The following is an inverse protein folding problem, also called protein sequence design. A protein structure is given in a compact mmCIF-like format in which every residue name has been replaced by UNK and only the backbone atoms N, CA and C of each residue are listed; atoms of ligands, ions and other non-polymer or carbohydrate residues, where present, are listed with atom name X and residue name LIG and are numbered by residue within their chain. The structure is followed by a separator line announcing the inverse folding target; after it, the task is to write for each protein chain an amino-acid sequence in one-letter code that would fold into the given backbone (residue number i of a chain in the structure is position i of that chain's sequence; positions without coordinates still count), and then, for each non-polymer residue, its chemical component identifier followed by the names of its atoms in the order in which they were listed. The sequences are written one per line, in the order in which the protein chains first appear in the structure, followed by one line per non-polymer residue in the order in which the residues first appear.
data_IF_476150584171
#
_entry.id   IF_476150584171
#
_cell.length_a   1.000
_cell.length_b   1.000
_cell.length_c   1.000
_cell.angle_alpha   90.00
_cell.angle_beta   90.00
_cell.angle_gamma   90.00
#
_symmetry.space_group_name_H-M   'P 1'
#
loop_
_entity.id
_entity.type
_entity.pdbx_description
1 polymer ?
#
# COMPACT_ATOMS: atom_id res chain seq x y z
N UNK A 1 0.25 32.28 7.73
CA UNK A 1 -0.85 32.67 7.72
C UNK A 1 -1.88 31.10 8.18
N UNK A 2 -1.87 30.71 9.21
CA UNK A 2 -2.26 29.42 9.63
C UNK A 2 -3.97 29.17 8.83
N UNK A 3 -4.35 28.92 8.17
CA UNK A 3 -5.78 29.06 7.31
C UNK A 3 -6.37 27.39 8.11
N UNK A 4 -7.55 27.23 8.58
CA UNK A 4 -7.95 25.80 8.68
C UNK A 4 -8.00 24.91 7.50
N UNK A 5 -7.58 23.79 7.38
CA UNK A 5 -7.97 23.14 6.47
C UNK A 5 -9.28 22.87 5.59
N UNK A 6 -9.88 22.93 6.62
CA UNK A 6 -11.25 23.40 6.00
C UNK A 6 -12.04 24.19 5.66
N UNK A 7 -11.83 25.68 6.18
CA UNK A 7 -11.75 26.86 5.30
C UNK A 7 -11.16 27.16 3.70
N UNK A 8 -10.00 26.15 3.44
CA UNK A 8 -9.49 26.19 2.52
C UNK A 8 -10.08 25.23 1.27
N UNK A 9 -10.30 23.95 1.65
CA UNK A 9 -11.54 22.89 1.25
C UNK A 9 -12.45 23.34 0.58
N UNK A 10 -13.18 24.55 1.46
CA UNK A 10 -14.34 25.40 0.80
C UNK A 10 -14.35 26.31 -0.24
N UNK A 11 -12.98 27.25 0.01
CA UNK A 11 -12.60 27.88 -1.45
C UNK A 11 -12.19 26.79 -2.36
N UNK A 12 -11.56 26.42 -2.47
CA UNK A 12 -10.55 25.30 -3.18
C UNK A 12 -12.17 24.58 -4.58
N UNK A 13 -12.86 24.64 -3.53
CA UNK A 13 -14.04 23.40 -4.64
C UNK A 13 -14.50 24.45 -5.69
N UNK A 14 -15.20 26.03 -4.49
CA UNK A 14 -15.64 26.94 -5.23
C UNK A 14 -14.75 27.44 -6.54
N UNK A 15 -13.66 27.83 -6.15
CA UNK A 15 -12.81 27.97 -7.16
C UNK A 15 -12.32 27.63 -7.92
N UNK A 16 -12.34 26.05 -8.26
CA UNK A 16 -11.42 25.27 -9.13
C UNK A 16 -12.98 24.62 -10.16
N UNK A 17 -14.05 24.91 -9.13
CA UNK A 17 -15.23 24.05 -10.12
C UNK A 17 -15.53 24.73 -11.88
N UNK A 18 -15.58 26.00 -11.82
CA UNK A 18 -14.90 25.95 -13.93
C UNK A 18 -14.03 25.23 -14.14
N UNK A 19 -13.01 25.16 -13.42
CA UNK A 19 -11.62 24.78 -14.70
C UNK A 19 -11.77 22.83 -14.44
N UNK A 20 -12.72 22.03 -14.36
CA UNK A 20 -12.22 20.91 -14.06
C UNK A 20 -12.09 20.04 -15.00
N UNK A 21 -12.32 20.24 -16.08
CA UNK A 21 -12.18 19.62 -17.10
C UNK A 21 -11.03 20.61 -18.27
N UNK A 22 -10.60 21.47 -18.18
CA UNK A 22 -9.41 22.06 -18.67
C UNK A 22 -8.07 21.23 -18.42
N UNK A 23 -6.93 21.27 -19.41
CA UNK A 23 -5.51 20.24 -18.88
C UNK A 23 -5.19 21.13 -17.23
N UNK A 24 -4.72 20.28 -16.97
CA UNK A 24 -3.66 20.45 -15.62
C UNK A 24 -2.89 21.91 -15.84
N UNK A 25 -2.72 22.74 -15.18
CA UNK A 25 -1.85 23.59 -15.15
C UNK A 25 -1.02 23.57 -14.54
N UNK A 26 0.11 22.86 -15.21
CA UNK A 26 1.55 22.54 -14.72
C UNK A 26 2.26 24.37 -13.97
N UNK A 27 2.12 25.24 -14.58
CA UNK A 27 2.75 26.66 -14.23
C UNK A 27 1.80 26.74 -12.79
N UNK A 28 1.03 27.25 -12.93
CA UNK A 28 0.27 26.75 -11.32
C UNK A 28 0.36 25.98 -10.38
N UNK A 29 0.26 24.98 -10.58
CA UNK A 29 1.09 23.37 -9.85
C UNK A 29 2.58 24.30 -9.74
N UNK A 30 3.60 24.72 -10.41
CA UNK A 30 5.11 24.80 -9.82
C UNK A 30 4.55 26.49 -9.03
N UNK A 31 3.71 27.42 -9.80
CA UNK A 31 4.05 28.23 -8.78
C UNK A 31 3.75 28.10 -6.87
N UNK A 32 2.23 26.97 -6.90
CA UNK A 32 1.95 26.56 -5.80
C UNK A 32 2.92 26.39 -5.16
N UNK A 33 3.36 25.09 -5.87
CA UNK A 33 4.49 24.29 -4.87
C UNK A 33 5.62 24.59 -4.88
N UNK A 34 6.59 25.77 -5.43
CA UNK A 34 7.41 26.76 -5.15
C UNK A 34 7.36 27.72 -3.76
N UNK A 35 5.95 27.92 -3.50
CA UNK A 35 5.39 28.91 -2.33
C UNK A 35 5.53 28.42 -0.96
N UNK A 36 6.48 29.43 -0.04
CA UNK A 36 6.95 28.75 0.87
C UNK A 36 6.05 28.60 2.26
N UNK A 37 4.88 29.13 2.19
CA UNK A 37 3.83 28.58 2.75
C UNK A 37 3.13 27.30 2.75
N UNK A 38 3.28 25.96 3.77
CA UNK A 38 2.85 24.96 3.21
C UNK A 38 1.26 24.53 2.50
N UNK A 39 0.47 25.86 3.23
CA UNK A 39 -0.92 26.10 2.86
C UNK A 39 -1.13 25.68 0.74
N UNK A 40 -0.13 26.36 0.54
CA UNK A 40 -0.02 26.39 -1.44
C UNK A 40 -0.07 24.97 -1.62
N UNK A 41 1.51 24.32 -1.00
CA UNK A 41 1.08 22.83 -1.41
C UNK A 41 0.21 21.88 -1.20
N UNK A 42 -0.91 22.94 -0.01
CA UNK A 42 -2.28 21.53 0.20
C UNK A 42 -3.53 22.48 -1.37
N UNK A 43 -2.94 23.52 -1.45
CA UNK A 43 -4.10 24.10 -2.77
C UNK A 43 -3.77 22.96 -3.62
N UNK A 44 -2.55 23.44 -4.47
CA UNK A 44 -2.15 22.15 -5.81
C UNK A 44 -1.92 20.86 -5.60
N UNK A 45 -2.28 20.04 -4.03
CA UNK A 45 -2.69 19.07 -4.03
C UNK A 45 -4.40 19.13 -4.34
N UNK A 46 -5.30 19.63 -3.54
CA UNK A 46 -6.85 20.36 -3.31
C UNK A 46 -6.52 20.53 -5.29
N UNK A 47 -6.01 20.80 -6.07
CA UNK A 47 -6.03 21.20 -7.32
C UNK A 47 -5.95 19.85 -8.24
N UNK A 48 -5.18 19.13 -8.18
CA UNK A 48 -4.68 17.95 -8.77
C UNK A 48 -6.03 17.04 -8.38
N UNK A 49 -6.36 16.64 -6.99
CA UNK A 49 -7.16 15.71 -6.60
C UNK A 49 -8.83 16.21 -7.66
N UNK A 50 -8.64 17.40 -8.23
CA UNK A 50 -9.69 17.97 -8.65
C UNK A 50 -9.78 17.38 -9.97
N UNK A 51 -8.39 17.10 -10.74
CA UNK A 51 -7.78 16.90 -12.41
C UNK A 51 -7.60 15.85 -12.17
N UNK A 52 -7.85 15.02 -11.47
CA UNK A 52 -7.44 13.15 -11.38
C UNK A 52 -7.90 12.50 -12.94
N UNK A 53 -8.89 12.89 -13.22
CA UNK A 53 -9.01 12.37 -14.60
C UNK A 53 -8.56 13.08 -15.79
N UNK A 54 -7.75 13.75 -15.56
CA UNK A 54 -6.89 14.36 -16.91
C UNK A 54 -5.25 14.06 -16.27
N UNK A 55 -5.05 13.30 -15.57
CA UNK A 55 -3.56 13.14 -16.04
C UNK A 55 -3.09 11.44 -16.94
N UNK A 56 -2.38 11.67 -17.59
CA UNK A 56 -1.88 10.64 -18.38
C UNK A 56 -0.29 10.21 -17.81
N UNK A 57 -0.14 8.90 -18.62
CA UNK A 57 1.53 7.95 -18.22
C UNK A 57 2.45 8.85 -18.23
N UNK A 58 2.69 10.13 -18.80
CA UNK A 58 3.68 11.42 -19.23
C UNK A 58 3.69 12.19 -17.51
N UNK A 59 2.33 12.36 -17.00
CA UNK A 59 2.55 12.75 -15.70
C UNK A 59 3.33 12.15 -14.92
N UNK A 60 3.52 10.95 -14.72
CA UNK A 60 4.33 10.31 -13.75
C UNK A 60 5.68 11.09 -13.25
N UNK A 61 5.93 11.76 -14.21
CA UNK A 61 7.82 11.99 -13.98
C UNK A 61 7.34 13.06 -12.93
N UNK A 62 6.17 13.92 -13.27
CA UNK A 62 6.20 15.37 -12.57
C UNK A 62 6.02 14.82 -10.92
N UNK A 63 4.62 14.21 -11.23
CA UNK A 63 3.96 13.47 -9.50
C UNK A 63 5.63 13.03 -9.18
N UNK A 64 6.23 12.12 -9.75
CA UNK A 64 8.01 11.80 -8.70
C UNK A 64 8.30 13.42 -8.11
N UNK A 65 8.85 13.99 -9.28
CA UNK A 65 9.23 15.02 -8.79
C UNK A 65 8.23 16.19 -8.19
N UNK A 66 6.96 16.32 -7.68
CA UNK A 66 6.32 16.50 -6.33
C UNK A 66 6.25 15.56 -5.22
N UNK A 67 6.78 14.08 -4.97
CA UNK A 67 6.59 13.33 -4.24
C UNK A 67 8.10 13.70 -3.77
N UNK A 68 9.35 14.34 -4.13
CA UNK A 68 10.81 14.83 -3.83
C UNK A 68 10.94 15.63 -3.32
N UNK A 69 10.00 16.50 -3.69
CA UNK A 69 10.55 18.12 -3.26
C UNK A 69 9.45 18.41 -2.18
N UNK A 70 10.04 19.55 -0.96
CA UNK A 70 9.74 19.80 -0.30
C UNK A 70 8.46 18.54 0.67
N UNK A 71 8.90 17.60 0.67
CA UNK A 71 8.21 16.23 0.94
C UNK A 71 8.00 15.96 2.05
N UNK A 72 6.82 15.88 2.96
CA UNK A 72 6.51 15.30 4.00
C UNK A 72 4.70 14.39 4.01
N UNK A 73 4.97 13.74 5.37
CA UNK A 73 4.09 12.76 5.15
C UNK A 73 1.77 13.72 4.64
N UNK A 74 2.15 14.59 5.08
CA UNK A 74 0.73 15.03 4.38
C UNK A 74 0.68 15.34 3.64
N UNK A 75 1.63 15.73 2.59
CA UNK A 75 1.69 15.84 1.28
C UNK A 75 1.70 14.33 0.65
N UNK A 76 2.47 13.57 0.91
CA UNK A 76 2.46 11.93 0.59
C UNK A 76 1.25 11.15 0.66
N UNK A 77 0.38 11.65 1.65
CA UNK A 77 -0.80 10.70 2.02
C UNK A 77 -2.04 11.68 1.04
N UNK A 78 -1.62 12.51 0.37
CA UNK A 78 -2.56 12.96 -0.49
C UNK A 78 -2.17 12.31 -2.00
N UNK A 79 -0.70 12.16 -2.51
CA UNK A 79 -0.44 12.33 -3.51
C UNK A 79 -0.38 10.75 -4.00
N UNK A 80 -0.41 9.77 -2.86
CA UNK A 80 -0.59 8.51 -3.09
C UNK A 80 -2.28 8.41 -3.53
N UNK A 81 -3.12 8.67 -2.94
CA UNK A 81 -4.49 9.14 -3.13
C UNK A 81 -4.88 9.54 -5.10
N UNK A 82 -3.98 10.46 -4.85
CA UNK A 82 -4.11 10.54 -6.73
C UNK A 82 -3.30 9.48 -7.47
N UNK A 83 -1.86 9.30 -7.28
CA UNK A 83 -1.83 8.44 -8.00
C UNK A 83 -2.33 7.08 -8.14
N UNK A 84 -2.89 6.68 -6.88
CA UNK A 84 -3.28 5.29 -6.45
C UNK A 84 -4.67 5.14 -7.67
N UNK A 85 -5.35 6.61 -7.97
CA UNK A 85 -6.73 6.62 -8.71
C UNK A 85 -6.30 6.16 -10.12
N UNK A 86 -5.08 7.31 -10.26
CA UNK A 86 -4.56 7.34 -11.63
C UNK A 86 -4.40 5.65 -11.94
N UNK A 87 -3.86 5.23 -11.33
CA UNK A 87 -3.07 3.18 -11.42
C UNK A 87 -4.22 2.30 -10.96
N UNK A 88 -5.23 2.52 -11.20
CA UNK A 88 -6.71 2.32 -11.04
C UNK A 88 -7.33 2.20 -12.47
N UNK A 89 -6.93 3.52 -12.88
CA UNK A 89 -7.45 3.61 -14.15
C UNK A 89 -6.65 2.94 -15.52
N UNK A 90 -5.36 2.97 -15.18
CA UNK A 90 -4.55 2.85 -15.86
C UNK A 90 -3.53 2.19 -15.75
N UNK A 91 -3.59 0.91 -16.08
CA UNK A 91 -2.98 -0.90 -15.08
C UNK A 91 -1.16 -0.12 -15.61
N UNK A 92 -1.48 0.27 -17.04
CA UNK A 92 -0.10 -0.03 -17.30
C UNK A 92 1.30 1.13 -16.74
N UNK A 93 0.62 1.68 -15.78
CA UNK A 93 1.45 2.63 -14.54
C UNK A 93 1.60 1.86 -13.82
N UNK A 94 1.25 1.09 -12.97
CA UNK A 94 1.74 -0.13 -12.04
C UNK A 94 2.94 -0.59 -12.22
N UNK A 95 3.61 -0.64 -12.91
CA UNK A 95 5.46 -0.74 -13.09
C UNK A 95 5.96 0.61 -12.72
N UNK A 96 5.16 1.79 -12.58
CA UNK A 96 5.70 2.88 -11.94
C UNK A 96 5.74 2.33 -9.92
N UNK A 97 4.63 1.96 -10.13
CA UNK A 97 4.56 1.70 -8.73
C UNK A 97 5.54 0.41 -7.96
N UNK A 98 5.83 -0.40 -8.72
CA UNK A 98 7.36 -1.60 -8.86
C UNK A 98 8.25 -0.98 -8.70
N UNK A 99 8.67 0.07 -9.34
CA UNK A 99 10.07 0.62 -9.24
C UNK A 99 10.07 1.47 -8.53
N UNK A 100 8.77 2.22 -8.13
CA UNK A 100 8.95 2.70 -6.66
C UNK A 100 9.26 2.19 -5.67
N UNK A 101 8.72 1.27 -5.54
CA UNK A 101 8.91 0.14 -3.79
C UNK A 101 10.47 -0.02 -3.52
N UNK A 102 11.43 0.24 -4.95
CA UNK A 102 12.71 -0.30 -4.77
C UNK A 102 13.13 0.96 -5.12
N UNK A 103 12.95 2.23 -5.45
CA UNK A 103 13.81 3.58 -5.14
C UNK A 103 14.58 3.69 -3.97
N UNK A 104 15.62 4.52 -3.97
CA UNK A 104 16.22 5.16 -2.68
C UNK A 104 15.29 6.17 -1.95
N UNK A 105 14.36 6.93 -2.28
CA UNK A 105 13.62 7.89 -1.47
C UNK A 105 12.88 6.73 -1.50
N UNK A 106 12.40 6.82 0.21
CA UNK A 106 11.43 6.39 0.86
C UNK A 106 10.41 7.02 0.84
N UNK A 107 9.94 7.79 0.39
CA UNK A 107 8.53 8.52 0.01
C UNK A 107 7.95 7.87 -0.93
N UNK A 108 8.75 8.03 -2.09
CA UNK A 108 8.00 6.68 -3.60
C UNK A 108 8.15 5.57 -2.92
N UNK A 109 8.71 4.94 -2.00
CA UNK A 109 8.46 3.62 -1.71
C UNK A 109 7.19 3.71 -0.48
N UNK A 110 6.94 4.89 -0.09
CA UNK A 110 5.60 5.35 0.73
C UNK A 110 4.52 5.02 -0.23
N UNK A 111 4.66 5.87 -1.46
CA UNK A 111 3.15 5.52 -2.43
C UNK A 111 3.27 4.71 -2.70
N UNK A 112 4.07 3.62 -3.29
CA UNK A 112 3.72 2.97 -3.33
C UNK A 112 3.16 1.27 -2.45
N UNK A 113 3.47 1.63 -1.69
CA UNK A 113 2.88 0.83 -0.29
C UNK A 113 1.11 1.09 0.13
N UNK A 114 1.19 2.66 0.20
CA UNK A 114 -0.21 2.95 -0.03
C UNK A 114 -1.08 3.42 -0.69
N UNK A 115 -0.36 3.29 -2.36
CA UNK A 115 -2.00 3.56 -3.14
C UNK A 115 -2.58 3.17 -3.12
N UNK A 116 -2.76 1.78 -2.91
CA UNK A 116 -4.45 0.91 -3.11
C UNK A 116 -5.00 1.16 -2.06
N UNK A 117 -4.75 1.85 -0.83
CA UNK A 117 -5.42 1.76 0.70
C UNK A 117 -7.10 2.20 0.29
N UNK A 118 -7.72 2.57 -0.43
CA UNK A 118 -8.63 2.76 -0.38
C UNK A 118 -9.51 1.46 -1.40
N UNK A 119 -8.97 1.11 -2.19
CA UNK A 119 -9.09 -0.33 -3.06
C UNK A 119 -10.00 -1.36 -2.89
N UNK A 120 -10.25 -1.58 -1.12
CA UNK A 120 -10.69 -2.84 -0.67
C UNK A 120 -10.57 -4.08 -1.47
N UNK A 121 -11.92 -4.96 -1.90
CA UNK A 121 -11.94 -5.97 -2.49
C UNK A 121 -11.26 -6.00 -4.39
N UNK A 122 -11.20 -4.42 -4.22
CA UNK A 122 -10.18 -4.33 -5.68
C UNK A 122 -9.00 -3.96 -5.67
N UNK A 123 -7.94 -4.52 -4.26
CA UNK A 123 -7.14 -4.78 -4.15
C UNK A 123 -6.09 -5.15 -5.06
N UNK A 124 -5.09 -5.38 -5.72
CA UNK A 124 -4.37 -6.10 -6.82
C UNK A 124 -3.44 -6.66 -5.61
N UNK A 125 -3.88 -7.94 -5.26
CA UNK A 125 -3.07 -8.80 -3.94
C UNK A 125 -1.65 -9.23 -4.54
N UNK A 126 -1.31 -9.21 -5.55
CA UNK A 126 -0.15 -9.93 -6.24
C UNK A 126 1.22 -8.52 -6.18
N UNK A 127 0.58 -7.10 -6.85
CA UNK A 127 0.98 -5.93 -6.57
C UNK A 127 1.18 -5.78 -5.46
N UNK A 128 0.73 -5.79 -3.88
CA UNK A 128 0.80 -5.79 -3.09
C UNK A 128 1.99 -6.31 -2.35
N UNK A 129 1.65 -7.50 -2.33
CA UNK A 129 2.56 -8.49 -2.01
C UNK A 129 3.77 -8.51 -2.21
N UNK A 130 4.38 -7.86 -3.94
CA UNK A 130 5.62 -7.83 -4.30
C UNK A 130 5.93 -6.18 -3.25
N UNK A 131 5.23 -5.35 -3.55
CA UNK A 131 5.37 -4.16 -2.74
C UNK A 131 6.22 -4.07 -1.23
N UNK A 132 5.74 -5.33 -0.49
CA UNK A 132 5.37 -5.17 0.86
C UNK A 132 6.93 -6.09 1.00
N UNK A 133 7.48 -7.14 0.07
CA UNK A 133 8.54 -7.76 -0.36
C UNK A 133 9.33 -7.31 -0.05
N UNK A 134 9.56 -5.88 -1.47
CA UNK A 134 10.80 -5.19 -1.49
C UNK A 134 10.91 -4.52 -0.32
N UNK A 135 9.96 -4.16 0.62
CA UNK A 135 10.05 -2.70 1.46
C UNK A 135 10.32 -3.93 2.96
N UNK A 136 10.22 -4.84 3.02
CA UNK A 136 10.60 -5.80 4.15
C UNK A 136 11.87 -5.71 4.76
N UNK A 137 12.29 -5.54 5.92
CA UNK A 137 13.20 -5.68 7.14
C UNK A 137 14.27 -4.16 7.03
N UNK A 138 13.15 -3.02 6.33
CA UNK A 138 13.50 -2.05 6.24
C UNK A 138 13.40 -1.08 7.69
N UNK A 139 14.47 0.12 8.04
CA UNK A 139 14.17 0.50 9.54
C UNK A 139 13.57 1.68 9.47
N UNK A 140 13.39 2.20 8.06
CA UNK A 140 12.76 3.97 8.07
C UNK A 140 10.96 3.58 8.75
N UNK A 141 11.08 4.94 9.79
CA UNK A 141 9.87 5.09 10.40
C UNK A 141 8.41 5.38 9.86
N UNK A 142 8.45 5.87 8.62
CA UNK A 142 7.23 6.15 7.53
C UNK A 142 7.33 5.23 6.58
N UNK A 143 8.32 4.08 6.51
CA UNK A 143 7.70 3.37 5.62
C UNK A 143 7.01 1.40 6.89
N UNK A 144 7.79 1.82 7.81
CA UNK A 144 7.06 0.69 8.86
C UNK A 144 5.63 0.62 9.23
N UNK A 145 5.12 2.43 9.53
CA UNK A 145 3.82 3.13 9.52
C UNK A 145 3.27 2.59 8.53
N UNK A 146 3.37 2.66 7.37
CA UNK A 146 2.89 2.96 5.75
C UNK A 146 2.46 0.97 5.87
N UNK A 147 3.42 0.18 5.81
CA UNK A 147 2.83 -1.43 5.76
C UNK A 147 2.14 -1.44 7.03
N UNK A 148 1.96 -1.18 8.27
CA UNK A 148 1.48 -1.66 9.62
C UNK A 148 -0.42 -0.68 8.86
N UNK A 149 -0.05 0.12 8.46
CA UNK A 149 -1.24 0.58 8.16
C UNK A 149 -2.08 0.16 6.60
N UNK A 150 -1.50 0.13 6.23
CA UNK A 150 -2.08 -0.87 4.49
C UNK A 150 -2.42 -2.53 5.09
N UNK A 151 -1.79 -3.31 6.12
CA UNK A 151 -2.13 -4.60 6.58
C UNK A 151 -3.63 -4.77 7.09
N UNK A 152 -3.49 -3.97 8.50
CA UNK A 152 -4.23 -3.38 9.32
C UNK A 152 -5.55 -2.88 8.40
N UNK A 153 -5.10 -2.22 7.53
CA UNK A 153 -6.53 -1.85 6.48
C UNK A 153 -7.25 -2.94 5.68
N UNK A 154 -6.51 -3.34 5.00
CA UNK A 154 -6.43 -4.45 4.10
C UNK A 154 -7.49 -6.12 4.99
N UNK A 155 -6.67 -5.89 6.49
CA UNK A 155 -7.32 -7.05 7.41
C UNK A 155 -8.62 -6.94 7.24
N UNK A 156 -9.15 -5.79 7.22
CA UNK A 156 -10.92 -5.29 7.22
C UNK A 156 -11.96 -6.53 6.30
N UNK A 157 -10.78 -6.59 4.99
CA UNK A 157 -11.56 -7.36 3.38
C UNK A 157 -11.04 -8.58 3.60
N UNK A 158 -10.10 -8.71 3.55
CA UNK A 158 -9.13 -10.02 3.70
C UNK A 158 -8.28 -10.31 4.77
N UNK A 159 -8.77 -10.83 5.74
CA UNK A 159 -7.89 -11.20 6.95
C UNK A 159 -7.32 -11.71 7.10
N UNK A 160 -7.48 -13.48 5.93
CA UNK A 160 -7.04 -14.35 5.80
C UNK A 160 -5.52 -14.58 4.74
N UNK A 161 -5.69 -13.84 3.89
CA UNK A 161 -4.58 -13.07 3.24
C UNK A 161 -3.78 -12.68 3.28
N UNK A 162 -4.03 -11.50 4.70
CA UNK A 162 -2.90 -10.83 5.48
C UNK A 162 -2.41 -11.42 6.28
N UNK A 163 -3.01 -12.75 7.12
CA UNK A 163 -2.38 -13.71 7.94
C UNK A 163 -1.27 -14.64 6.62
N UNK A 164 -2.06 -15.19 5.74
CA UNK A 164 -0.84 -15.91 4.97
C UNK A 164 0.58 -15.33 4.58
N UNK A 165 0.00 -14.00 3.89
CA UNK A 165 1.33 -12.98 3.82
C UNK A 165 2.33 -12.76 5.27
N UNK A 166 1.87 -12.76 6.26
CA UNK A 166 2.41 -12.54 7.61
C UNK A 166 3.37 -13.53 8.02
N UNK A 167 2.79 -15.00 7.66
CA UNK A 167 3.55 -16.27 7.61
C UNK A 167 4.63 -16.70 6.93
N UNK A 168 4.36 -16.08 5.78
CA UNK A 168 5.49 -16.21 4.50
C UNK A 168 6.30 -15.23 5.03
N UNK A 169 6.30 -14.35 5.31
CA UNK A 169 7.22 -12.96 5.41
C UNK A 169 7.96 -13.41 6.69
N UNK A 170 7.42 -14.01 7.80
CA UNK A 170 8.47 -14.34 8.85
C UNK A 170 9.22 -15.74 8.43
N UNK A 171 8.88 -16.75 7.73
CA UNK A 171 9.47 -17.87 7.21
C UNK A 171 10.64 -17.18 6.44
N UNK A 172 10.18 -16.31 5.27
CA UNK A 172 11.14 -15.90 4.72
C UNK A 172 12.17 -14.89 5.57
N UNK A 173 11.94 -14.12 6.13
CA UNK A 173 12.74 -13.57 7.61
C UNK A 173 13.46 -14.59 8.09
N UNK A 174 13.47 -15.45 8.90
CA UNK A 174 13.84 -16.83 9.72
C UNK A 174 15.31 -17.57 8.71
N UNK A 175 14.39 -17.84 7.77
CA UNK A 175 15.07 -18.78 6.59
C UNK A 175 16.52 -17.71 6.25
N UNK A 176 16.13 -16.27 5.83
CA UNK A 176 17.18 -15.02 5.83
C UNK A 176 18.60 -15.06 6.90
N UNK A 177 18.13 -15.49 8.25
CA UNK A 177 18.79 -15.05 9.25
C UNK A 177 19.42 -16.14 9.40
N UNK A 178 19.01 -17.79 9.39
CA UNK A 178 19.73 -18.91 9.42
C UNK A 178 20.90 -18.93 8.06
N UNK A 179 20.72 -17.71 7.10
CA UNK A 179 21.67 -17.68 6.12
C UNK A 179 21.85 -18.89 5.11
N UNK A 180 20.22 -19.84 4.73
CA UNK A 180 19.79 -20.23 4.13
C UNK A 180 19.72 -19.42 3.02
N UNK A 181 20.35 -18.88 1.70
CA UNK A 181 20.39 -18.30 0.69
C UNK A 181 19.61 -19.37 -0.14
N UNK A 182 18.43 -20.33 -0.08
CA UNK A 182 17.84 -20.47 -1.71
C UNK A 182 16.32 -19.69 -1.85
N UNK A 183 16.42 -18.80 -2.95
CA UNK A 183 15.55 -18.55 -4.06
C UNK A 183 14.27 -18.52 -3.55
N UNK A 184 13.46 -17.89 -2.54
CA UNK A 184 12.08 -17.67 -2.69
C UNK A 184 11.73 -15.89 -2.66
N UNK A 185 11.84 -15.69 -4.15
CA UNK A 185 11.25 -14.47 -4.44
C UNK A 185 10.77 -14.38 -5.76
N UNK A 186 10.82 -15.39 -6.73
CA UNK A 186 10.14 -15.63 -8.02
C UNK A 186 8.38 -16.06 -7.62
N UNK A 187 7.75 -15.25 -7.93
CA UNK A 187 6.12 -15.33 -8.51
C UNK A 187 5.52 -16.37 -8.37
N UNK A 188 4.91 -17.08 -7.25
CA UNK A 188 4.45 -17.80 -6.81
C UNK A 188 2.77 -17.09 -5.91
N UNK A 189 1.77 -18.29 -6.23
CA UNK A 189 0.40 -17.72 -5.94
C UNK A 189 0.65 -18.02 -4.79
N UNK A 190 0.22 -17.18 -3.98
CA UNK A 190 -0.38 -17.31 -2.30
C UNK A 190 -0.97 -18.63 -1.99
N UNK A 191 -1.63 -19.23 -3.04
CA UNK A 191 -2.51 -20.42 -2.85
C UNK A 191 -0.92 -22.12 -2.56
N UNK A 192 -0.27 -21.91 -2.56
CA UNK A 192 0.53 -22.82 -2.35
C UNK A 192 1.50 -22.63 -0.92
N UNK A 193 1.43 -21.71 0.16
CA UNK A 193 1.87 -21.47 1.00
C UNK A 193 1.44 -22.42 2.40
N UNK A 194 0.80 -23.12 2.36
CA UNK A 194 0.21 -24.13 3.01
C UNK A 194 0.79 -25.44 3.13
N UNK A 195 1.86 -25.52 2.13
CA UNK A 195 2.90 -26.61 1.77
C UNK A 195 3.97 -26.46 2.61
N UNK A 196 4.93 -25.04 2.63
CA UNK A 196 5.99 -24.67 3.47
C UNK A 196 6.19 -24.66 4.58
N UNK A 197 4.91 -24.51 5.91
CA UNK A 197 4.82 -24.92 6.93
C UNK A 197 4.97 -26.66 7.32
N UNK A 198 5.81 -27.51 6.98
CA UNK A 198 6.22 -28.53 6.94
C UNK A 198 7.93 -28.72 6.73
N UNK A 199 8.25 -27.82 7.21
CA UNK A 199 9.97 -27.73 7.31
C UNK A 199 10.62 -28.52 8.09
N UNK A 200 10.74 -29.44 8.06
CA UNK A 200 11.29 -30.42 9.80
C UNK A 200 11.56 -29.51 10.10
N UNK A 201 11.11 -29.59 11.39
CA UNK A 201 12.44 -30.18 12.88
C UNK A 201 11.91 -31.14 13.21
N UNK A 202 13.16 -32.38 12.41
CA UNK A 202 12.91 -33.31 13.28
C UNK A 202 14.37 -33.06 13.71
N UNK A 203 14.83 -32.81 14.50
CA UNK A 203 15.66 -33.08 15.31
C UNK A 203 14.97 -33.54 16.85
N UNK A 204 15.98 -34.49 16.96
CA UNK A 204 15.53 -35.67 17.63
C UNK A 204 16.16 -35.59 19.13
N UNK A 205 16.33 -34.33 19.45
CA UNK A 205 16.61 -34.36 20.82
C UNK A 205 16.49 -32.67 21.79
N UNK A 206 14.91 -32.65 22.12
CA UNK A 206 14.90 -32.12 22.94
C UNK A 206 13.50 -32.77 23.46
N UNK A 207 13.46 -32.93 24.83
CA UNK A 207 12.17 -33.83 24.97
C UNK A 207 10.59 -33.02 25.57
N UNK A 208 9.63 -33.71 24.71
CA UNK A 208 7.73 -33.38 25.45
C UNK A 208 7.66 -32.15 25.19
N UNK A 209 6.57 -31.57 24.34
CA UNK A 209 5.95 -30.47 24.29
C UNK A 209 4.81 -31.12 23.25
N UNK A 210 3.79 -31.07 23.96
CA UNK A 210 2.55 -31.79 23.40
C UNK A 210 2.35 -31.02 21.78
N UNK A 211 1.58 -31.60 20.72
CA UNK A 211 1.21 -30.90 19.53
C UNK A 211 0.12 -29.67 20.19
N UNK A 212 -0.01 -28.81 20.23
CA UNK A 212 -1.43 -28.23 20.40
C UNK A 212 -2.24 -27.78 18.93
N UNK A 213 -3.30 -29.32 18.95
CA UNK A 213 -4.02 -29.58 18.26
C UNK A 213 -5.35 -28.68 17.33
N UNK A 214 -4.51 -28.80 16.68
CA UNK A 214 -6.22 -27.58 15.57
C UNK A 214 -7.58 -28.55 15.56
N UNK A 215 -8.26 -27.96 16.75
CA UNK A 215 -9.98 -28.67 16.69
C UNK A 215 -10.22 -28.06 15.75
N UNK A 216 -10.29 -28.26 14.27
CA UNK A 216 -11.86 -28.33 13.16
C UNK A 216 -12.94 -28.49 13.93
N UNK A 217 -13.61 -27.00 14.17
CA UNK A 217 -15.21 -27.35 14.22
C UNK A 217 -15.43 -27.31 13.08
N UNK A 218 -15.95 -28.24 12.20
CA UNK A 218 -16.57 -28.51 11.37
C UNK A 218 -18.41 -28.16 11.42
N UNK A 219 -18.57 -26.90 11.18
CA UNK A 219 -20.04 -26.21 11.25
C UNK A 219 -20.93 -27.19 10.32
N UNK A 220 -20.70 -28.94 10.74
CA UNK A 220 -21.79 -29.78 10.03
C UNK A 220 -23.34 -28.85 10.51
N UNK A 221 -24.19 -28.21 9.00
CA UNK A 221 -25.37 -28.35 9.25
C UNK A 221 -25.94 -29.75 8.43
N UNK A 222 -26.80 -30.39 9.74
CA UNK A 222 -28.11 -31.74 9.09
C UNK A 222 -28.98 -30.90 9.85
N UNK A 223 -29.94 -31.05 9.44
CA UNK A 223 -31.39 -31.04 10.07
C UNK A 223 -31.33 -32.71 10.72
N UNK A 224 -33.02 -32.73 11.95
CA UNK A 224 -33.51 -33.86 12.40
C UNK A 224 -33.59 -33.35 13.49
N UNK A 225 -34.84 -33.08 14.02
CA UNK A 225 -36.21 -33.56 14.18
C UNK A 225 -36.19 -33.68 15.30
N UNK A 226 -37.13 -33.64 16.34
CA UNK A 226 -38.21 -34.48 17.25
C UNK A 226 -37.64 -34.03 18.77
N UNK A 227 -39.01 -33.43 19.27
CA UNK A 227 -39.96 -33.41 20.52
C UNK A 227 -39.42 -34.07 21.55
N UNK A 228 -39.85 -33.04 22.44
CA UNK A 228 -40.39 -32.94 23.78
C UNK A 228 -40.82 -31.46 24.19
#
# INVERSE_FOLDING_TARGET
MAFKKTILRKIEREFFKPFIKDPIDWTFMEECWQHPYREFQYIAMGYLDKKKKEFRHEDFSKLKELAQTKSWWDSIDQLDRIIGEITFHYPETKDFMRQWSLDEDFWLRRIAIDHQLIRKELTDTDLLAEVICNNFGQTEFFINKAFGWRLRNYSKVNPDWVRDLLITMLVKWHLLVLGKQESICRTQPLDSVTYYVRIGVCDESIGSLEPFALRRSTLNCNAGADLE
#
